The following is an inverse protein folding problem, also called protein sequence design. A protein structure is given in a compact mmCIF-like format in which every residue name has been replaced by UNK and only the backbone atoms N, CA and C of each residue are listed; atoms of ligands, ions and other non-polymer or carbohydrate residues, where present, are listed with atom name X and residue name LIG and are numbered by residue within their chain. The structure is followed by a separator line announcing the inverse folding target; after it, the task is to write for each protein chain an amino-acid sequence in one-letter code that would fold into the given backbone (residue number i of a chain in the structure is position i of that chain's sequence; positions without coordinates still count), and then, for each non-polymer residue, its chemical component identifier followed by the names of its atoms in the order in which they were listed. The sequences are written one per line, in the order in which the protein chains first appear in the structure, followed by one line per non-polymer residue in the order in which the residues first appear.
data_IF_111936363807
#
_entry.id   IF_111936363807
#
_cell.length_a   1.000
_cell.length_b   1.000
_cell.length_c   1.000
_cell.angle_alpha   90.00
_cell.angle_beta   90.00
_cell.angle_gamma   90.00
#
_symmetry.space_group_name_H-M   'P 1'
#
loop_
_entity.id
_entity.type
_entity.pdbx_description
1 polymer ?
#
# COMPACT_ATOMS: atom_id res chain seq x y z
N UNK A 1 16.86 22.81 6.46
CA UNK A 1 16.85 21.63 6.45
C UNK A 1 18.13 20.71 6.99
N UNK A 2 18.69 19.98 7.30
CA UNK A 2 19.54 19.28 8.02
C UNK A 2 19.43 17.76 7.99
N UNK A 3 20.23 17.31 7.25
CA UNK A 3 20.36 16.16 6.71
C UNK A 3 21.99 15.32 7.13
N UNK A 4 21.71 14.46 7.90
CA UNK A 4 22.94 13.36 8.71
C UNK A 4 22.66 12.60 7.23
N UNK A 5 24.36 11.95 6.81
CA UNK A 5 25.07 11.60 5.98
C UNK A 5 26.06 10.58 6.58
N UNK A 6 26.51 9.60 5.59
CA UNK A 6 28.14 9.10 5.64
C UNK A 6 28.87 9.85 6.34
N UNK A 7 29.21 10.90 5.60
CA UNK A 7 30.34 11.88 5.06
C UNK A 7 30.18 12.79 6.22
N UNK A 8 29.19 13.13 7.50
CA UNK A 8 28.99 14.30 7.63
C UNK A 8 27.61 14.57 7.58
N UNK A 9 27.27 15.78 8.11
CA UNK A 9 25.84 16.54 8.19
C UNK A 9 26.14 17.80 7.21
N UNK A 10 24.93 18.02 5.95
CA UNK A 10 24.16 19.08 5.47
C UNK A 10 23.51 19.62 5.92
N UNK A 11 24.02 21.08 5.68
CA UNK A 11 22.80 22.00 6.21
C UNK A 11 22.40 23.01 4.96
N UNK A 12 21.66 23.08 4.51
CA UNK A 12 21.03 24.17 3.96
C UNK A 12 19.43 24.53 3.94
N UNK A 13 19.17 25.66 3.28
CA UNK A 13 17.07 25.99 3.74
C UNK A 13 16.69 24.78 3.26
N UNK A 14 16.82 23.82 1.79
CA UNK A 14 16.04 23.06 1.89
C UNK A 14 16.67 22.63 0.65
N UNK A 15 16.34 20.76 0.30
CA UNK A 15 17.00 19.83 -0.46
C UNK A 15 18.12 20.18 -1.54
N UNK A 16 16.82 21.03 -2.35
CA UNK A 16 17.80 22.11 -3.59
C UNK A 16 19.02 22.60 -3.35
N UNK A 17 19.04 23.48 -2.55
CA UNK A 17 20.63 24.38 -2.07
C UNK A 17 20.83 23.33 -1.23
N UNK A 18 20.77 21.79 -0.64
CA UNK A 18 21.81 20.97 -0.39
C UNK A 18 22.60 20.49 -1.50
N UNK A 19 21.31 19.98 -2.86
CA UNK A 19 22.07 19.27 -4.07
C UNK A 19 23.02 20.48 -4.47
N UNK A 20 22.41 21.36 -4.54
CA UNK A 20 23.40 22.60 -5.45
C UNK A 20 24.56 22.64 -4.80
N UNK A 21 24.70 22.71 -3.31
CA UNK A 21 25.93 23.03 -2.60
C UNK A 21 26.86 21.95 -2.41
N UNK A 22 26.72 20.74 -2.99
CA UNK A 22 27.31 19.65 -2.26
C UNK A 22 26.99 18.66 -3.59
N UNK A 23 26.26 18.68 -4.17
CA UNK A 23 26.07 17.57 -5.40
C UNK A 23 25.43 16.68 -5.50
N UNK A 24 24.51 16.21 -6.60
CA UNK A 24 23.77 15.19 -6.38
C UNK A 24 24.14 13.48 -5.80
N UNK A 25 25.46 13.34 -6.07
CA UNK A 25 25.63 12.33 -4.56
C UNK A 25 26.24 12.71 -3.25
N UNK A 26 25.08 13.90 -3.04
CA UNK A 26 25.66 14.05 -1.40
C UNK A 26 24.74 13.37 -0.46
N UNK A 27 23.81 12.58 -1.29
CA UNK A 27 22.68 11.94 -0.15
C UNK A 27 22.87 10.56 -0.27
N UNK A 28 23.90 10.02 -0.82
CA UNK A 28 24.25 8.60 -0.64
C UNK A 28 23.80 8.16 0.92
N UNK A 29 22.82 7.39 1.33
CA UNK A 29 23.00 6.83 2.73
C UNK A 29 22.77 7.61 3.83
N UNK A 30 22.09 8.81 2.82
CA UNK A 30 21.77 9.50 3.99
C UNK A 30 20.22 9.36 4.69
N UNK A 31 20.02 9.78 5.67
CA UNK A 31 19.08 9.50 7.02
C UNK A 31 17.95 10.85 6.32
N UNK A 32 16.90 10.75 5.87
CA UNK A 32 15.90 11.26 5.18
C UNK A 32 14.34 10.62 6.13
N UNK A 33 14.54 10.01 7.36
CA UNK A 33 13.22 9.68 8.02
C UNK A 33 12.23 10.83 7.92
N UNK A 34 11.24 10.64 8.16
CA UNK A 34 10.27 11.93 8.33
C UNK A 34 10.20 13.25 7.68
N UNK A 35 11.14 13.53 6.49
CA UNK A 35 11.31 14.66 5.98
C UNK A 35 10.45 14.77 4.89
N UNK A 36 10.21 16.38 5.05
CA UNK A 36 9.33 16.75 4.35
C UNK A 36 9.95 17.06 3.38
N UNK A 37 9.45 16.55 2.04
CA UNK A 37 10.38 16.64 0.70
C UNK A 37 9.20 16.50 -0.22
N UNK A 38 7.60 17.30 -0.27
CA UNK A 38 6.77 17.51 -0.59
C UNK A 38 7.18 18.41 -1.90
N UNK A 39 6.79 18.04 -3.12
CA UNK A 39 7.60 18.69 -4.26
C UNK A 39 8.63 18.98 -4.59
N UNK A 40 9.55 18.25 -3.97
CA UNK A 40 10.72 18.13 -4.02
C UNK A 40 11.70 17.87 -5.84
N UNK A 41 12.44 18.32 -6.13
CA UNK A 41 13.20 18.24 -7.25
C UNK A 41 14.23 17.47 -6.86
N UNK A 42 14.36 16.04 -7.02
CA UNK A 42 15.55 15.01 -6.60
C UNK A 42 15.87 14.59 -7.96
N UNK A 43 15.62 15.00 -9.09
CA UNK A 43 15.97 14.49 -10.11
C UNK A 43 17.54 14.85 -10.92
N UNK A 44 17.91 12.77 -10.80
CA UNK A 44 18.94 12.80 -10.85
C UNK A 44 19.65 12.41 -9.70
N UNK A 45 19.23 12.59 -8.58
CA UNK A 45 19.56 12.52 -6.88
C UNK A 45 19.88 11.03 -6.80
N UNK A 46 21.68 10.50 -5.85
CA UNK A 46 22.26 9.28 -5.51
C UNK A 46 21.14 9.55 -4.27
N UNK A 47 20.16 8.45 -4.30
CA UNK A 47 19.61 8.32 -3.12
C UNK A 47 20.08 6.51 -2.46
N UNK A 48 20.71 6.18 -2.92
CA UNK A 48 21.41 4.69 -3.08
C UNK A 48 21.78 4.60 -1.49
N UNK A 49 20.92 3.78 -0.95
CA UNK A 49 20.94 3.16 0.24
C UNK A 49 20.39 4.18 1.62
N UNK A 50 19.82 4.84 1.02
CA UNK A 50 19.33 6.15 2.01
C UNK A 50 18.10 5.48 2.64
N UNK A 51 17.59 6.01 3.74
CA UNK A 51 16.61 5.64 5.03
C UNK A 51 15.63 7.06 4.83
N UNK A 52 14.78 6.57 4.30
CA UNK A 52 13.70 7.26 3.31
C UNK A 52 12.53 6.78 4.15
N UNK A 53 12.23 6.61 5.34
CA UNK A 53 10.81 5.88 6.05
C UNK A 53 10.01 7.22 6.68
N UNK A 54 8.70 7.07 6.18
CA UNK A 54 7.82 7.59 6.35
C UNK A 54 8.25 9.12 6.22
N UNK A 55 9.14 9.19 4.83
CA UNK A 55 9.54 10.77 4.22
C UNK A 55 8.09 10.97 3.74
N UNK A 56 7.51 12.42 3.37
CA UNK A 56 6.78 13.09 2.48
C UNK A 56 7.65 12.96 1.42
N UNK A 57 7.10 12.67 0.07
CA UNK A 57 7.67 12.88 -1.49
C UNK A 57 6.40 13.23 -2.38
N UNK A 58 5.41 12.99 -1.54
CA UNK A 58 4.53 13.47 -2.24
C UNK A 58 4.24 14.87 -3.67
N UNK A 59 4.16 14.22 -5.05
CA UNK A 59 4.52 15.57 -6.06
C UNK A 59 5.67 15.41 -6.24
N UNK A 60 7.00 14.65 -5.38
CA UNK A 60 8.69 14.99 -5.97
C UNK A 60 8.47 14.47 -7.30
N UNK A 61 9.53 15.94 -7.48
CA UNK A 61 10.13 14.88 -8.97
C UNK A 61 11.91 13.74 -9.02
N UNK A 62 11.80 12.38 -8.82
CA UNK A 62 12.63 11.58 -8.59
C UNK A 62 12.82 11.11 -10.11
N UNK A 63 12.80 11.93 -11.32
CA UNK A 63 13.38 11.27 -12.35
C UNK A 63 14.72 10.73 -12.39
N UNK A 64 15.38 9.89 -12.78
CA UNK A 64 16.66 9.61 -12.72
C UNK A 64 17.27 9.35 -11.91
N UNK A 65 16.36 9.48 -11.06
CA UNK A 65 17.12 9.19 -9.77
C UNK A 65 17.47 7.65 -8.81
N UNK A 66 18.41 7.69 -8.21
CA UNK A 66 19.00 6.05 -7.89
C UNK A 66 18.53 5.77 -6.48
N UNK A 67 17.48 4.91 -6.19
CA UNK A 67 16.72 4.71 -5.05
C UNK A 67 17.48 3.16 -5.02
N UNK A 68 18.27 3.01 -5.72
CA UNK A 68 18.47 1.86 -5.30
C UNK A 68 18.98 1.23 -3.79
N UNK A 69 18.64 0.13 -3.28
CA UNK A 69 18.72 -0.25 -1.93
C UNK A 69 18.44 0.84 -0.73
N UNK A 70 17.25 1.35 -1.01
CA UNK A 70 16.80 2.53 -0.38
C UNK A 70 15.74 1.91 0.26
N UNK A 71 15.30 2.84 1.45
CA UNK A 71 14.10 2.07 2.60
C UNK A 71 13.34 3.74 2.78
N UNK A 72 12.22 3.14 1.88
CA UNK A 72 10.94 3.99 1.52
C UNK A 72 9.34 3.33 2.13
N UNK A 73 9.80 2.57 3.39
CA UNK A 73 8.69 2.12 3.98
C UNK A 73 7.98 3.11 4.37
N UNK A 74 6.38 3.23 4.51
CA UNK A 74 5.60 4.11 5.00
C UNK A 74 5.61 5.19 4.28
N UNK A 75 6.70 5.48 3.28
CA UNK A 75 6.94 6.99 2.71
C UNK A 75 5.44 7.48 1.81
N UNK A 76 5.44 8.78 1.91
CA UNK A 76 4.47 8.98 0.60
C UNK A 76 5.03 9.46 -0.49
N UNK A 77 4.71 8.85 -1.12
CA UNK A 77 5.28 9.19 -3.20
C UNK A 77 4.15 9.26 -3.84
N UNK A 78 2.85 10.06 -3.72
CA UNK A 78 1.44 10.20 -3.66
C UNK A 78 2.31 11.11 -5.39
N UNK A 79 1.44 10.86 -6.57
CA UNK A 79 1.89 11.77 -7.29
C UNK A 79 3.40 12.24 -7.69
N UNK A 80 4.24 11.76 -6.85
CA UNK A 80 5.65 11.53 -7.54
C UNK A 80 5.77 10.84 -8.86
N UNK A 81 6.98 11.94 -9.73
CA UNK A 81 7.68 11.50 -10.97
C UNK A 81 9.16 10.53 -10.41
N UNK A 82 8.46 9.16 -10.74
CA UNK A 82 9.62 8.18 -10.62
C UNK A 82 10.25 7.43 -11.94
N UNK A 83 9.73 8.16 -13.31
CA UNK A 83 10.51 8.20 -14.59
C UNK A 83 11.51 7.74 -14.89
N UNK A 84 12.25 6.41 -14.92
CA UNK A 84 13.71 6.29 -15.58
C UNK A 84 14.68 5.97 -14.03
N UNK A 85 13.71 6.08 -12.88
CA UNK A 85 14.54 5.72 -12.00
C UNK A 85 14.79 4.57 -11.74
N UNK A 86 16.31 4.48 -10.50
CA UNK A 86 15.88 2.69 -10.74
C UNK A 86 16.15 2.55 -8.64
N UNK A 87 14.65 1.50 -9.11
CA UNK A 87 13.89 0.92 -7.64
C UNK A 87 14.94 -0.26 -7.31
N UNK A 88 15.94 -0.82 -8.00
CA UNK A 88 16.44 -2.44 -7.65
C UNK A 88 16.21 -1.98 -6.09
N UNK A 89 16.17 -3.54 -5.54
CA UNK A 89 16.09 -3.41 -4.28
C UNK A 89 15.82 -2.71 -3.08
N UNK A 90 14.76 -1.86 -3.26
CA UNK A 90 13.96 -1.05 -2.67
C UNK A 90 13.48 -1.61 -1.61
N UNK A 91 13.24 -1.07 -0.43
CA UNK A 91 11.86 -1.43 0.41
C UNK A 91 10.66 -0.57 0.15
N UNK A 92 9.85 -0.30 -0.28
CA UNK A 92 8.49 0.42 -0.57
C UNK A 92 7.27 -0.46 -0.15
N UNK A 93 7.42 -1.53 1.56
CA UNK A 93 6.00 -1.92 2.13
C UNK A 93 5.19 -0.63 2.65
N UNK A 94 4.18 -0.57 2.61
CA UNK A 94 3.50 0.48 2.87
C UNK A 94 3.73 1.92 2.63
N UNK A 95 4.60 1.90 1.69
CA UNK A 95 4.23 3.14 0.61
C UNK A 95 3.26 3.33 -0.10
N UNK A 96 3.07 5.03 0.03
CA UNK A 96 2.08 5.07 -1.28
C UNK A 96 2.64 5.75 -2.23
N UNK A 97 1.74 5.23 -3.55
CA UNK A 97 2.61 5.38 -5.22
C UNK A 97 1.13 5.88 -5.78
N UNK A 98 -0.06 6.13 -5.21
CA UNK A 98 -0.77 6.53 -5.73
C UNK A 98 -0.69 7.61 -7.01
N UNK A 99 -0.91 7.34 -7.67
CA UNK A 99 -0.77 8.49 -8.98
C UNK A 99 0.36 8.85 -9.27
N UNK A 100 1.69 7.76 -8.72
CA UNK A 100 2.97 8.32 -9.43
C UNK A 100 3.25 7.83 -10.47
N UNK A 101 4.34 8.23 -11.41
CA UNK A 101 4.63 7.69 -12.29
C UNK A 101 5.84 7.14 -12.29
N UNK A 102 5.92 5.54 -12.95
CA UNK A 102 6.56 4.63 -13.03
C UNK A 102 7.10 4.35 -14.57
N UNK A 103 6.80 5.17 -15.55
CA UNK A 103 7.18 4.56 -16.77
C UNK A 103 8.82 4.25 -16.70
N UNK A 104 9.47 3.67 -17.44
CA UNK A 104 10.71 3.15 -17.75
C UNK A 104 11.50 3.06 -16.41
N UNK A 105 10.80 3.37 -14.98
CA UNK A 105 11.77 2.86 -13.68
C UNK A 105 12.54 1.47 -13.63
N UNK A 106 13.33 1.26 -13.63
CA UNK A 106 14.09 -0.10 -13.69
C UNK A 106 13.79 -1.08 -12.26
N UNK A 107 13.93 -2.00 -12.79
CA UNK A 107 13.23 -3.16 -11.21
C UNK A 107 11.85 -3.00 -11.16
N UNK A 108 11.11 -1.79 -11.38
CA UNK A 108 9.71 -1.64 -10.96
C UNK A 108 8.84 -2.80 -10.84
N UNK A 109 8.91 -4.29 -11.87
CA UNK A 109 7.80 -5.28 -11.58
C UNK A 109 8.67 -6.25 -10.37
N UNK A 110 9.93 -6.16 -10.05
CA UNK A 110 11.04 -6.94 -8.88
C UNK A 110 10.27 -6.34 -7.95
N UNK A 111 9.80 -4.91 -7.39
CA UNK A 111 9.76 -4.36 -6.20
C UNK A 111 8.15 -4.36 -5.74
N UNK A 112 7.31 -4.64 -7.25
CA UNK A 112 6.07 -5.16 -7.07
C UNK A 112 6.05 -6.19 -6.75
N UNK A 113 6.51 -7.33 -7.18
CA UNK A 113 6.73 -9.01 -6.61
C UNK A 113 6.81 -8.47 -5.58
N UNK A 114 7.99 -8.44 -4.95
CA UNK A 114 8.56 -8.37 -3.34
C UNK A 114 7.16 -7.73 -2.39
N UNK A 115 6.29 -6.71 -2.84
CA UNK A 115 5.51 -6.34 -2.05
C UNK A 115 3.54 -7.34 -2.43
N UNK A 116 3.70 -8.02 -3.19
CA UNK A 116 2.80 -9.15 -3.30
C UNK A 116 2.54 -9.88 -2.33
N UNK A 117 1.25 -10.12 -1.93
CA UNK A 117 1.04 -11.26 -1.02
C UNK A 117 -0.36 -11.79 -1.96
N UNK A 118 -0.37 -11.45 -2.39
CA UNK A 118 -1.78 -12.70 -3.50
C UNK A 118 -0.73 -13.65 -4.74
N UNK A 119 -1.19 -14.97 -4.09
CA UNK A 119 -0.74 -15.97 -5.01
C UNK A 119 -1.78 -15.70 -6.55
N UNK A 120 -0.98 -15.86 -7.88
CA UNK A 120 -1.06 -15.32 -8.82
C UNK A 120 -2.38 -16.63 -9.53
N UNK A 121 -2.27 -18.04 -8.78
CA UNK A 121 -3.42 -19.14 -8.96
C UNK A 121 -3.82 -19.91 -8.03
N UNK A 122 -4.86 -20.38 -7.72
CA UNK A 122 -5.81 -20.81 -7.05
C UNK A 122 -6.45 -20.11 -5.95
N UNK A 123 -7.81 -20.81 -5.52
CA UNK A 123 -8.80 -20.40 -4.81
C UNK A 123 -7.81 -19.50 -3.42
N UNK A 124 -8.10 -18.04 -2.84
CA UNK A 124 -7.67 -18.26 -1.79
C UNK A 124 -8.96 -17.99 -0.30
N UNK A 125 -8.30 -18.15 0.58
CA UNK A 125 -9.35 -17.18 2.02
C UNK A 125 -9.11 -16.00 2.31
N UNK A 126 -10.29 -15.07 2.62
CA UNK A 126 -9.98 -14.26 2.83
C UNK A 126 -10.74 -13.29 3.96
N UNK A 127 -10.52 -12.57 4.69
CA UNK A 127 -10.81 -12.45 5.83
C UNK A 127 -11.45 -10.79 5.89
N UNK A 128 -12.95 -10.23 5.76
CA UNK A 128 -13.24 -8.87 6.06
C UNK A 128 -13.58 -8.87 7.48
N UNK A 129 -13.34 -7.46 8.38
CA UNK A 129 -14.34 -6.96 9.24
C UNK A 129 -15.51 -5.70 8.60
N UNK A 130 -16.84 -6.29 8.79
CA UNK A 130 -18.00 -5.99 8.61
C UNK A 130 -18.43 -5.60 9.74
N UNK A 131 -20.26 -5.66 9.37
CA UNK A 131 -20.63 -4.55 10.96
C UNK A 131 -21.91 -5.45 10.91
N UNK A 132 -22.79 -5.60 12.04
CA UNK A 132 -24.00 -5.79 11.76
C UNK A 132 -24.84 -4.98 12.97
N UNK A 133 -25.74 -4.68 12.85
CA UNK A 133 -26.81 -4.03 14.33
C UNK A 133 -26.79 -4.45 15.39
N UNK A 134 -25.90 -3.80 16.35
CA UNK A 134 -26.19 -4.50 17.63
C UNK A 134 -27.46 -3.38 18.24
N UNK A 135 -27.21 -3.83 19.77
CA UNK A 135 -28.42 -3.28 20.68
C UNK A 135 -27.98 -1.54 20.67
N UNK A 136 -26.80 -0.72 20.22
CA UNK A 136 -26.54 0.51 21.13
C UNK A 136 -25.90 0.69 19.84
N UNK A 137 -24.76 0.50 19.00
CA UNK A 137 -23.92 0.65 18.38
C UNK A 137 -23.78 -0.73 17.46
N UNK A 138 -23.11 -0.17 16.18
CA UNK A 138 -22.75 -1.32 15.25
C UNK A 138 -21.68 -2.22 15.83
N UNK A 139 -22.14 -3.74 15.63
CA UNK A 139 -21.20 -4.91 16.24
C UNK A 139 -20.39 -5.44 14.61
N UNK A 140 -18.86 -5.07 15.46
CA UNK A 140 -17.93 -5.89 14.09
C UNK A 140 -18.68 -7.44 13.98
N UNK A 141 -17.83 -7.83 12.92
CA UNK A 141 -18.38 -9.14 12.28
C UNK A 141 -17.00 -9.28 11.51
N UNK A 142 -16.59 -11.03 11.37
CA UNK A 142 -15.41 -11.18 10.54
C UNK A 142 -16.09 -11.89 9.63
N UNK A 143 -15.91 -11.25 8.27
CA UNK A 143 -16.16 -12.32 6.83
C UNK A 143 -15.57 -12.98 6.86
N UNK A 144 -15.52 -14.68 6.41
CA UNK A 144 -14.66 -15.38 6.10
C UNK A 144 -15.20 -15.79 4.50
N UNK A 145 -14.36 -15.16 3.70
CA UNK A 145 -14.24 -15.36 2.06
C UNK A 145 -13.40 -16.47 1.41
N UNK A 146 -14.16 -17.02 0.11
CA UNK A 146 -13.11 -17.82 -0.65
C UNK A 146 -13.51 -16.78 -2.03
N UNK A 147 -12.01 -16.70 -2.01
CA UNK A 147 -11.27 -15.46 -3.18
C UNK A 147 -11.42 -16.46 -4.24
N UNK A 148 -12.30 -17.03 -5.32
CA UNK A 148 -12.11 -17.75 -6.65
C UNK A 148 -10.77 -17.34 -7.03
N UNK A 149 -10.49 -18.57 -7.83
CA UNK A 149 -8.78 -18.18 -8.59
C UNK A 149 -8.90 -17.37 -9.86
N UNK A 150 -9.93 -17.27 -10.62
CA UNK A 150 -10.59 -16.62 -11.52
C UNK A 150 -11.12 -14.88 -11.35
N UNK A 151 -11.14 -14.38 -9.96
CA UNK A 151 -11.69 -13.38 -9.68
C UNK A 151 -10.40 -12.59 -9.76
N UNK A 152 -10.35 -10.92 -10.20
CA UNK A 152 -9.66 -10.28 -10.59
C UNK A 152 -9.25 -9.83 -8.77
N UNK A 153 -7.65 -9.53 -8.60
CA UNK A 153 -7.13 -9.27 -7.29
C UNK A 153 -6.09 -8.81 -7.21
N UNK A 154 -5.85 -7.57 -6.24
CA UNK A 154 -4.99 -6.52 -6.24
C UNK A 154 -4.30 -6.41 -4.52
N UNK A 155 -3.16 -6.07 -4.65
CA UNK A 155 -2.97 -5.62 -3.00
C UNK A 155 -1.37 -4.60 -3.56
N UNK A 156 -1.71 -2.89 -3.02
CA UNK A 156 -0.57 -2.57 -3.28
C UNK A 156 0.82 -2.87 -2.36
N UNK A 157 1.27 -1.82 -1.67
CA UNK A 157 2.53 -2.07 -0.61
C UNK A 157 2.21 -2.55 0.43
N UNK A 158 1.17 -1.94 0.78
CA UNK A 158 0.75 -2.65 2.09
C UNK A 158 -0.17 -3.84 2.05
N UNK A 159 -0.89 -4.97 2.91
CA UNK A 159 -1.12 -5.60 3.37
C UNK A 159 -2.71 -5.60 2.98
N UNK A 160 -3.93 -4.68 2.95
CA UNK A 160 -5.11 -4.73 2.34
C UNK A 160 -4.89 -5.44 1.04
N UNK A 161 -6.02 -5.84 0.70
CA UNK A 161 -6.21 -6.65 -1.01
C UNK A 161 -7.41 -6.13 -0.90
N UNK A 162 -7.85 -6.87 -2.20
CA UNK A 162 -9.05 -6.38 -3.11
C UNK A 162 -9.23 -7.12 -4.14
N UNK A 163 -10.27 -7.73 -4.14
CA UNK A 163 -10.93 -8.79 -5.20
C UNK A 163 -11.98 -8.57 -5.80
N UNK A 164 -11.94 -8.40 -7.10
CA UNK A 164 -13.57 -8.24 -8.20
C UNK A 164 -15.34 -9.11 -7.35
N UNK A 165 -14.43 -10.59 -6.71
CA UNK A 165 -15.86 -11.68 -6.33
C UNK A 165 -15.66 -11.81 -5.47
N UNK A 166 -16.23 -12.66 -4.44
CA UNK A 166 -15.60 -13.32 -3.65
C UNK A 166 -17.33 -14.64 -2.94
N UNK A 167 -16.89 -15.44 -2.55
CA UNK A 167 -18.18 -16.26 -1.87
C UNK A 167 -18.05 -15.88 -0.43
N UNK A 168 -19.06 -15.60 0.12
CA UNK A 168 -19.19 -15.88 1.59
C UNK A 168 -19.49 -17.18 2.57
N UNK A 169 -18.24 -17.47 2.75
CA UNK A 169 -18.38 -18.87 3.90
C UNK A 169 -18.66 -18.87 4.77
N UNK A 170 -18.63 -18.09 5.83
CA UNK A 170 -19.06 -17.54 6.87
C UNK A 170 -18.76 -16.40 7.74
N UNK A 171 -19.76 -15.68 8.65
CA UNK A 171 -19.90 -14.71 9.59
C UNK A 171 -19.43 -14.98 11.01
N UNK A 172 -18.55 -14.84 11.53
CA UNK A 172 -17.90 -14.83 12.66
C UNK A 172 -17.83 -13.63 13.98
N UNK A 173 -17.96 -13.87 14.64
CA UNK A 173 -17.56 -13.08 16.02
C UNK A 173 -16.17 -12.75 15.91
N UNK A 174 -15.54 -11.62 17.13
CA UNK A 174 -14.18 -11.59 16.80
C UNK A 174 -13.63 -12.75 17.67
N UNK A 175 -14.36 -13.59 18.02
CA UNK A 175 -13.76 -15.01 18.95
C UNK A 175 -13.57 -16.43 17.86
N UNK A 176 -14.19 -16.39 16.48
CA UNK A 176 -14.25 -17.35 15.86
C UNK A 176 -15.44 -18.02 15.99
N UNK A 177 -16.49 -17.52 16.65
CA UNK A 177 -17.75 -18.47 16.50
C UNK A 177 -19.07 -18.26 15.78
N UNK A 178 -19.27 -18.94 14.54
CA UNK A 178 -20.47 -18.72 13.68
C UNK A 178 -21.44 -17.84 13.90
N UNK A 179 -21.76 -17.53 13.29
CA UNK A 179 -23.15 -15.84 14.23
C UNK A 179 -24.38 -17.17 13.11
N UNK A 180 -25.65 -16.75 13.79
CA UNK A 180 -26.83 -17.40 12.47
C UNK A 180 -26.69 -17.17 11.60
N UNK A 181 -27.06 -18.30 10.82
CA UNK A 181 -27.27 -18.55 9.14
C UNK A 181 -28.06 -17.54 8.43
N UNK A 182 -29.12 -16.86 8.99
CA UNK A 182 -29.96 -15.50 8.44
C UNK A 182 -29.36 -14.01 8.83
N UNK A 183 -27.74 -14.10 9.30
CA UNK A 183 -27.54 -12.93 9.54
C UNK A 183 -26.79 -12.29 8.24
N UNK A 184 -27.17 -11.08 8.15
CA UNK A 184 -26.56 -10.11 7.39
C UNK A 184 -25.60 -8.88 7.80
N UNK A 185 -24.06 -9.21 6.96
CA UNK A 185 -23.07 -7.80 7.92
C UNK A 185 -23.05 -7.18 6.28
N UNK A 186 -22.45 -6.06 6.58
CA UNK A 186 -22.76 -4.70 5.72
C UNK A 186 -21.33 -4.10 6.05
N UNK A 187 -20.74 -4.03 4.73
CA UNK A 187 -19.46 -2.79 5.27
C UNK A 187 -19.07 -1.78 5.80
N UNK A 188 -18.29 -1.90 6.40
CA UNK A 188 -17.98 -0.23 7.16
C UNK A 188 -17.75 1.50 6.49
N UNK A 189 -17.77 0.79 4.87
CA UNK A 189 -17.41 2.38 3.57
C UNK A 189 -18.52 2.29 3.02
N UNK A 190 -19.45 1.27 2.97
CA UNK A 190 -20.76 1.34 2.05
C UNK A 190 -21.88 0.40 2.75
N UNK A 191 -23.04 0.53 3.42
CA UNK A 191 -24.18 -0.22 4.07
C UNK A 191 -24.59 -0.39 3.60
N UNK A 192 -24.94 -0.30 1.85
CA UNK A 192 -25.66 -1.23 1.23
C UNK A 192 -24.80 -2.47 0.51
N UNK A 193 -23.47 -2.55 0.40
CA UNK A 193 -22.78 -3.37 0.29
C UNK A 193 -23.18 -4.34 1.58
N UNK A 194 -23.56 -5.98 1.11
CA UNK A 194 -23.78 -6.78 1.94
C UNK A 194 -23.20 -7.87 2.21
N UNK A 195 -22.94 -8.89 3.17
CA UNK A 195 -22.48 -9.85 3.40
C UNK A 195 -23.49 -11.22 3.85
N UNK A 196 -23.68 -12.64 3.43
CA UNK A 196 -24.70 -13.28 3.98
C UNK A 196 -24.21 -14.72 3.31
N UNK A 197 -24.08 -15.45 4.36
CA UNK A 197 -23.61 -16.80 4.15
C UNK A 197 -24.04 -17.50 2.90
N UNK A 198 -23.01 -18.10 2.03
CA UNK A 198 -23.56 -18.79 0.94
C UNK A 198 -23.49 -18.07 -0.30
N UNK A 199 -23.30 -16.82 -0.16
CA UNK A 199 -23.43 -16.03 -1.82
C UNK A 199 -22.79 -15.59 -1.87
N UNK A 200 -22.45 -15.62 -3.43
CA UNK A 200 -21.61 -14.94 -4.17
C UNK A 200 -21.33 -13.46 -4.24
N UNK A 201 -20.61 -12.68 -3.84
CA UNK A 201 -20.43 -11.17 -4.08
C UNK A 201 -19.45 -10.28 -5.12
N UNK A 202 -19.90 -9.90 -6.49
CA UNK A 202 -19.88 -9.09 -7.04
C UNK A 202 -18.96 -7.68 -6.82
N UNK A 203 -18.15 -7.34 -7.74
CA UNK A 203 -17.58 -6.12 -7.79
C UNK A 203 -17.63 -5.26 -8.88
N UNK A 204 -18.64 -4.92 -9.87
CA UNK A 204 -18.59 -4.48 -11.34
C UNK A 204 -17.57 -3.18 -11.78
N UNK A 205 -17.22 -2.44 -10.96
CA UNK A 205 -16.16 -1.28 -11.06
C UNK A 205 -15.52 -1.81 -10.60
N UNK A 206 -14.77 -2.76 -10.39
CA UNK A 206 -12.90 -3.35 -10.02
C UNK A 206 -11.96 -2.49 -10.32
N UNK A 207 -11.26 -1.47 -9.50
CA UNK A 207 -10.17 -0.51 -9.94
C UNK A 207 -9.09 -1.77 -10.11
N UNK A 208 -8.30 -1.85 -11.39
CA UNK A 208 -7.14 -2.45 -11.35
C UNK A 208 -5.92 -1.64 -11.01
N UNK A 209 -6.15 -0.14 -10.85
CA UNK A 209 -4.63 0.48 -10.43
C UNK A 209 -3.82 -0.27 -9.01
N UNK A 210 -3.53 -0.89 -9.03
CA UNK A 210 -3.01 -1.67 -7.55
C UNK A 210 -2.16 -0.68 -6.27
N UNK A 211 -1.69 0.66 -7.04
CA UNK A 211 -1.23 1.57 -6.02
C UNK A 211 -2.95 2.37 -5.27
N UNK A 212 -3.68 2.32 -6.05
CA UNK A 212 -4.84 3.06 -5.09
C UNK A 212 -5.29 1.70 -4.35
N UNK A 213 -5.22 1.53 -2.80
CA UNK A 213 -5.36 0.82 -1.81
C UNK A 213 -6.52 1.00 -1.56
N UNK A 214 -7.04 1.88 -1.54
CA UNK A 214 -8.85 2.35 -1.25
C UNK A 214 -9.91 2.03 -2.50
N UNK A 215 -9.11 2.02 -3.47
CA UNK A 215 -10.08 1.73 -4.85
C UNK A 215 -11.22 0.97 -4.70
N UNK A 216 -12.31 0.57 -5.83
CA UNK A 216 -13.29 0.08 -5.41
C UNK A 216 -13.05 -1.36 -5.76
N UNK A 217 -13.64 -2.37 -4.66
CA UNK A 217 -13.29 -3.67 -5.12
C UNK A 217 -13.95 -4.20 -3.06
N UNK A 218 -13.85 -5.70 -2.96
CA UNK A 218 -14.15 -6.00 -2.10
C UNK A 218 -12.72 -6.26 -1.12
N UNK A 219 -13.02 -5.51 -0.27
CA UNK A 219 -12.13 -5.62 0.51
C UNK A 219 -11.01 -6.78 1.34
N UNK A 220 -10.24 -7.04 1.69
CA UNK A 220 -9.77 -8.16 2.36
C UNK A 220 -8.63 -8.61 3.38
N UNK A 221 -8.13 -9.41 4.08
CA UNK A 221 -6.66 -9.45 4.92
C UNK A 221 -6.65 -11.51 4.69
N UNK A 222 -5.90 -11.56 4.17
CA UNK A 222 -4.94 -12.97 4.45
C UNK A 222 -5.25 -13.74 5.19
N UNK A 223 -4.80 -12.94 6.67
CA UNK A 223 -5.27 -13.59 7.94
C UNK A 223 -6.16 -13.03 8.49
N UNK A 224 -7.23 -13.99 9.25
CA UNK A 224 -7.81 -13.43 10.35
C UNK A 224 -7.52 -12.55 10.97
N UNK A 225 -6.78 -12.30 11.79
CA UNK A 225 -6.12 -11.94 12.92
C UNK A 225 -5.82 -10.22 12.21
N UNK A 226 -5.37 -10.27 11.51
CA UNK A 226 -5.72 -8.83 10.31
C UNK A 226 -6.47 -8.08 10.23
N UNK A 227 -7.42 -8.78 10.14
CA UNK A 227 -9.38 -8.16 9.60
C UNK A 227 -9.81 -8.30 11.00
N UNK A 228 -9.34 -8.68 12.29
CA UNK A 228 -9.92 -8.56 13.26
C UNK A 228 -9.58 -6.96 13.84
N UNK A 229 -8.12 -6.62 13.76
CA UNK A 229 -7.03 -6.07 14.56
C UNK A 229 -7.60 -4.26 13.53
N UNK A 230 -7.44 -4.22 12.01
CA UNK A 230 -8.32 -3.47 11.24
C UNK A 230 -9.21 -3.37 11.77
#
# INVERSE_FOLDING_TARGET
MKITTPHGTLEGDNIEAILKEHGYDCLRGACLRDADLHGANLHGANLYDADLRYADLSGADLRDANLSCACLYGADLSDADLSDADLSDVDLRYADLSGADLRDANYVQLSIAKTSILPEEGDIIGWKKAYVDGTMLPKSVIVKLLIPADAQRSNGTGRKCRASKARVLDLQDKQGNSLPPDTTAYSGHDTDFTYKKGETIHVEDFDTNRWKECAPGIHFFITRIEAVKY
#
